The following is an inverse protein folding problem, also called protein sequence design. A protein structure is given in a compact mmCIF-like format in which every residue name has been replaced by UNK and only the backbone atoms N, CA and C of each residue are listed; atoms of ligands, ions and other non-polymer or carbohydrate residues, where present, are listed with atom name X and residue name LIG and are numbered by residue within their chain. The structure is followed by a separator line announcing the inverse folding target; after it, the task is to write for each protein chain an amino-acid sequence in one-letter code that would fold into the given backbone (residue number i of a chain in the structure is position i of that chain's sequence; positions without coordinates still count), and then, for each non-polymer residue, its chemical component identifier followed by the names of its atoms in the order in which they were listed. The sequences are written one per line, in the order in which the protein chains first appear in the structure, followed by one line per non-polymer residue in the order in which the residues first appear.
data_IF_537165415183
#
_entry.id   IF_537165415183
#
_cell.length_a   1.000
_cell.length_b   1.000
_cell.length_c   1.000
_cell.angle_alpha   90.00
_cell.angle_beta   90.00
_cell.angle_gamma   90.00
#
_symmetry.space_group_name_H-M   'P 1'
#
loop_
_entity.id
_entity.type
_entity.pdbx_description
1 polymer ?
#
# COMPACT_ATOMS: atom_id res chain seq x y z
N UNK A 1 8.52 -35.89 9.28
CA UNK A 1 9.06 -34.62 8.62
C UNK A 1 7.73 -33.52 9.46
N UNK A 2 8.04 -32.64 10.07
CA UNK A 2 7.14 -31.64 10.64
C UNK A 2 6.38 -31.29 9.28
N UNK A 3 5.36 -31.35 8.99
CA UNK A 3 4.72 -30.39 7.84
C UNK A 3 4.21 -29.23 8.12
N UNK A 4 4.41 -28.16 7.12
CA UNK A 4 4.53 -26.93 7.85
C UNK A 4 2.79 -26.71 7.36
N UNK A 5 2.56 -25.90 8.88
CA UNK A 5 0.79 -25.58 8.56
C UNK A 5 0.04 -25.44 7.68
N UNK A 6 -1.29 -25.51 7.72
CA UNK A 6 -2.05 -25.43 6.13
C UNK A 6 -2.87 -24.06 5.81
N UNK A 7 -2.06 -23.08 7.47
CA UNK A 7 -2.88 -21.75 6.74
C UNK A 7 -1.53 -20.68 6.22
N UNK A 8 -0.23 -21.40 5.86
CA UNK A 8 0.10 -20.63 5.18
C UNK A 8 0.06 -21.48 3.38
N UNK A 9 -1.26 -21.22 3.19
CA UNK A 9 -1.85 -21.29 2.10
C UNK A 9 -1.20 -20.34 1.17
N UNK A 10 -0.65 -21.01 0.16
CA UNK A 10 0.08 -20.47 -0.86
C UNK A 10 -0.75 -19.24 -2.13
N UNK A 11 -1.83 -18.77 -1.27
CA UNK A 11 -2.57 -17.99 -2.16
C UNK A 11 -2.55 -16.41 -2.29
N UNK A 12 -1.56 -15.88 -0.97
CA UNK A 12 -0.96 -14.37 -0.78
C UNK A 12 0.70 -14.70 -1.20
N UNK A 13 0.78 -14.01 -2.64
CA UNK A 13 1.73 -13.37 -2.88
C UNK A 13 1.89 -12.16 -2.26
N UNK A 14 2.91 -12.17 -1.64
CA UNK A 14 3.95 -11.09 -0.65
C UNK A 14 5.08 -10.76 -1.15
N UNK A 15 5.57 -9.55 -1.41
CA UNK A 15 6.51 -9.14 -1.65
C UNK A 15 7.13 -8.26 -0.47
N UNK A 16 8.21 -8.36 -0.12
CA UNK A 16 9.13 -7.36 0.88
C UNK A 16 10.16 -7.05 0.46
N UNK A 17 10.63 -6.11 1.02
CA UNK A 17 12.06 -4.97 0.94
C UNK A 17 12.43 -5.37 2.16
N UNK A 18 13.87 -5.49 2.19
CA UNK A 18 14.74 -5.59 3.04
C UNK A 18 15.77 -4.78 3.32
N UNK A 19 16.17 -4.34 3.95
CA UNK A 19 17.41 -3.00 4.43
C UNK A 19 18.70 -3.14 3.56
N UNK A 20 19.30 -4.40 3.31
CA UNK A 20 20.26 -4.77 1.73
C UNK A 20 19.42 -4.52 0.46
N UNK A 21 17.92 -4.60 0.31
CA UNK A 21 17.81 -4.04 -0.99
C UNK A 21 17.47 -2.86 -1.47
N UNK A 22 17.78 -1.94 -0.19
CA UNK A 22 17.52 -0.45 -0.58
C UNK A 22 18.89 -0.07 -0.72
N UNK A 23 18.96 1.26 -1.73
CA UNK A 23 20.17 1.61 -1.52
C UNK A 23 19.59 3.18 -0.18
N UNK A 24 21.34 3.67 0.05
CA UNK A 24 21.29 5.35 1.12
C UNK A 24 20.20 5.60 0.89
N UNK A 25 19.33 6.36 -0.47
CA UNK A 25 18.24 6.82 -0.93
C UNK A 25 17.16 6.63 -0.85
N UNK A 26 17.18 5.26 0.39
CA UNK A 26 15.67 4.31 0.10
C UNK A 26 15.12 3.69 -0.79
N UNK A 27 15.97 3.76 -2.59
CA UNK A 27 15.53 3.46 -3.28
C UNK A 27 15.31 2.29 -3.29
N UNK A 28 14.18 1.54 -3.13
CA UNK A 28 14.37 -0.16 -3.24
C UNK A 28 14.31 -0.37 -4.68
N UNK A 29 15.93 -1.20 -4.65
CA UNK A 29 16.48 -2.14 -5.79
C UNK A 29 15.74 -3.73 -6.45
N UNK A 30 15.23 -4.25 -6.68
CA UNK A 30 14.49 -5.18 -6.76
C UNK A 30 14.05 -5.36 -7.87
N UNK A 31 13.68 -6.32 -8.39
CA UNK A 31 13.07 -6.98 -9.94
C UNK A 31 11.39 -6.84 -9.25
N UNK A 32 10.99 -6.80 -8.13
CA UNK A 32 9.73 -6.68 -7.99
C UNK A 32 9.25 -5.22 -8.38
N UNK A 33 10.02 -4.51 -7.85
CA UNK A 33 9.97 -2.83 -7.72
C UNK A 33 9.71 -2.10 -8.85
N UNK A 34 10.71 -2.48 -10.24
CA UNK A 34 10.61 -2.76 -11.14
C UNK A 34 9.03 -3.09 -11.93
N UNK A 35 8.67 -4.19 -11.85
CA UNK A 35 7.48 -4.52 -11.93
C UNK A 35 6.05 -4.23 -11.43
N UNK A 36 6.15 -3.62 -10.19
CA UNK A 36 5.19 -2.72 -9.53
C UNK A 36 4.91 -1.95 -9.81
N UNK A 37 6.24 -0.74 -10.24
CA UNK A 37 6.03 0.37 -10.30
C UNK A 37 5.54 0.80 -12.19
N UNK A 38 5.47 -0.47 -12.78
CA UNK A 38 5.12 -0.57 -14.13
C UNK A 38 3.60 -0.99 -14.48
N UNK A 39 2.96 -1.28 -13.38
CA UNK A 39 1.85 -1.94 -13.14
C UNK A 39 0.86 -1.00 -13.37
N UNK A 40 0.06 -1.00 -14.38
CA UNK A 40 -1.24 -0.51 -13.98
C UNK A 40 -2.44 -0.92 -12.76
N UNK A 41 -2.10 -0.84 -12.10
CA UNK A 41 -2.90 -1.42 -11.09
C UNK A 41 -4.86 0.02 -11.41
N UNK A 42 -5.84 -1.07 -10.82
CA UNK A 42 -7.07 -0.36 -11.42
C UNK A 42 -7.07 0.62 -9.44
N UNK A 43 -6.63 -0.41 -8.00
CA UNK A 43 -6.46 0.64 -6.87
C UNK A 43 -5.50 -0.02 -6.29
N UNK A 44 -4.37 0.84 -5.82
CA UNK A 44 -3.91 1.09 -4.85
C UNK A 44 -4.43 1.75 -3.43
N UNK A 45 -3.87 0.90 -2.86
CA UNK A 45 -4.45 1.03 -1.14
C UNK A 45 -2.93 1.08 -0.37
N UNK A 46 -2.39 2.04 -0.04
CA UNK A 46 -1.15 2.64 1.06
C UNK A 46 -2.23 2.40 2.29
N UNK A 47 -1.03 1.41 2.90
CA UNK A 47 -1.49 1.41 4.57
C UNK A 47 -0.15 1.57 5.15
N UNK A 48 0.27 2.12 4.18
CA UNK A 48 1.97 2.94 5.23
C UNK A 48 1.57 4.10 6.31
N UNK A 49 1.17 3.68 7.10
CA UNK A 49 0.44 5.24 8.05
C UNK A 49 2.32 5.61 8.79
N UNK A 50 3.23 4.83 8.98
CA UNK A 50 4.20 5.18 9.36
C UNK A 50 5.02 5.72 8.51
N UNK A 51 4.90 6.63 7.65
CA UNK A 51 5.80 6.88 6.04
C UNK A 51 7.04 6.24 5.98
N UNK A 52 7.01 5.25 6.31
CA UNK A 52 7.95 4.25 6.17
C UNK A 52 8.62 5.14 4.22
N UNK A 53 9.75 5.08 4.34
CA UNK A 53 10.31 6.20 3.04
C UNK A 53 10.09 5.30 1.58
N UNK A 54 10.53 4.11 1.45
CA UNK A 54 10.25 2.80 0.62
C UNK A 54 8.87 2.94 0.26
N UNK A 55 8.27 2.43 0.94
CA UNK A 55 6.81 2.26 0.37
C UNK A 55 6.12 3.34 0.23
N UNK A 56 6.14 4.84 0.44
CA UNK A 56 5.67 6.14 -0.05
C UNK A 56 6.48 6.26 -1.44
N UNK A 57 7.76 5.77 -1.67
CA UNK A 57 8.27 5.90 -3.08
C UNK A 57 7.57 4.86 -3.95
N UNK A 58 7.23 3.56 -3.38
CA UNK A 58 6.39 3.03 -4.65
C UNK A 58 4.94 3.74 -4.85
N UNK A 59 4.20 3.90 -3.52
CA UNK A 59 2.97 4.65 -3.67
C UNK A 59 3.19 6.03 -4.80
N UNK A 60 4.33 6.61 -5.02
CA UNK A 60 4.40 7.87 -5.54
C UNK A 60 4.66 7.43 -6.60
N UNK A 61 5.53 6.62 -6.91
CA UNK A 61 6.17 5.87 -8.53
C UNK A 61 5.20 5.11 -9.34
N UNK A 62 4.07 4.30 -8.56
CA UNK A 62 3.34 3.30 -8.94
C UNK A 62 2.08 4.25 -9.87
N UNK A 63 1.78 3.46 -11.00
CA UNK A 63 1.08 3.54 -12.43
C UNK A 63 -0.10 3.49 -11.75
N UNK A 64 -0.69 3.12 -10.70
CA UNK A 64 -1.89 2.54 -10.27
C UNK A 64 -3.47 3.85 -10.51
N UNK A 65 -3.93 3.66 -11.21
CA UNK A 65 -5.30 4.19 -11.98
C UNK A 65 -6.02 5.19 -10.51
N UNK A 66 -6.51 4.76 -9.58
CA UNK A 66 -6.62 5.48 -7.99
C UNK A 66 -5.61 5.05 -6.74
N UNK A 67 -5.24 6.25 -6.43
CA UNK A 67 -4.35 5.79 -5.27
C UNK A 67 -4.83 6.10 -4.28
N UNK A 68 -4.91 5.53 -3.59
CA UNK A 68 -5.99 5.99 -1.61
C UNK A 68 -4.90 5.77 -0.64
N UNK A 69 -4.64 7.04 0.41
CA UNK A 69 -4.22 7.00 1.32
C UNK A 69 -4.54 7.41 2.77
N UNK A 70 -4.52 7.65 3.64
CA UNK A 70 -4.84 8.31 4.68
C UNK A 70 -4.07 9.65 4.73
N UNK A 71 -4.72 10.75 4.81
CA UNK A 71 -4.07 11.96 5.00
C UNK A 71 -3.78 12.37 6.16
N UNK A 72 -2.19 12.41 6.24
CA UNK A 72 -1.85 13.20 7.28
C UNK A 72 -1.30 14.57 7.19
N UNK A 73 -1.92 15.37 6.96
CA UNK A 73 -1.52 16.70 7.04
C UNK A 73 -0.45 17.25 5.99
N UNK A 74 0.66 16.15 5.61
CA UNK A 74 2.15 16.13 4.76
C UNK A 74 2.13 15.59 3.00
N UNK A 75 0.93 15.07 2.73
CA UNK A 75 0.86 13.81 1.71
C UNK A 75 0.10 14.37 0.49
N UNK A 76 -0.30 15.78 0.41
CA UNK A 76 -1.07 15.79 -0.43
C UNK A 76 -1.53 16.01 -1.99
N UNK A 77 -0.29 15.21 -2.63
CA UNK A 77 0.23 15.05 -3.95
C UNK A 77 0.29 13.60 -4.60
N UNK A 78 0.15 12.17 -3.40
CA UNK A 78 0.13 10.76 -3.47
C UNK A 78 -0.90 10.44 -4.05
N UNK A 79 -2.06 10.97 -3.77
CA UNK A 79 -3.37 10.20 -3.57
C UNK A 79 -4.57 10.73 -4.14
N UNK A 80 -5.43 9.77 -4.90
CA UNK A 80 -6.34 10.98 -5.66
C UNK A 80 -7.68 10.32 -4.62
N UNK A 81 -7.73 9.70 -3.64
CA UNK A 81 -8.82 9.54 -2.75
C UNK A 81 -8.33 9.32 -0.90
N UNK A 82 -8.57 10.12 -0.21
CA UNK A 82 -7.70 10.22 1.40
C UNK A 82 -9.19 10.37 1.99
N UNK A 83 -8.85 9.54 3.05
CA UNK A 83 -9.47 9.43 4.36
C UNK A 83 -9.01 10.06 5.19
N UNK A 84 -9.91 11.08 6.05
CA UNK A 84 -9.60 11.85 7.23
C UNK A 84 -10.06 11.70 8.62
N UNK A 85 -9.10 11.97 9.64
CA UNK A 85 -9.56 12.04 10.80
C UNK A 85 -9.74 10.75 11.65
N UNK A 86 -8.69 9.84 10.86
CA UNK A 86 -8.63 8.35 11.41
C UNK A 86 -7.20 8.42 12.37
N UNK A 87 -6.90 8.06 12.97
CA UNK A 87 -5.66 8.36 13.96
C UNK A 87 -4.92 7.25 12.76
N UNK A 88 -3.55 7.53 13.19
CA UNK A 88 -2.70 6.37 12.26
C UNK A 88 -2.53 4.90 12.92
N UNK A 89 -2.87 5.25 14.32
CA UNK A 89 -2.60 3.80 14.81
C UNK A 89 -3.36 2.79 14.57
N UNK A 90 -4.77 3.17 14.39
CA UNK A 90 -6.25 2.41 13.73
C UNK A 90 -6.00 2.01 12.41
N UNK A 91 -6.19 1.33 12.04
CA UNK A 91 -6.03 0.35 10.59
C UNK A 91 -7.71 -0.52 10.64
N UNK A 92 -8.12 -0.68 11.83
CA UNK A 92 -9.44 -1.42 11.84
C UNK A 92 -10.46 -0.19 11.27
N UNK A 93 -10.57 1.40 11.49
CA UNK A 93 -10.96 2.12 11.22
C UNK A 93 -10.83 2.40 9.54
N UNK A 94 -9.48 2.68 9.36
CA UNK A 94 -9.40 3.07 8.18
C UNK A 94 -10.15 2.22 7.01
N UNK A 95 -9.91 0.33 7.28
CA UNK A 95 -10.11 -0.29 6.26
C UNK A 95 -11.94 -0.46 6.44
N UNK A 96 -12.41 -0.22 7.88
CA UNK A 96 -13.87 0.25 7.66
C UNK A 96 -14.73 1.33 6.36
N UNK A 97 -13.86 2.58 6.79
CA UNK A 97 -14.03 3.58 6.00
C UNK A 97 -14.11 3.72 5.00
N UNK A 98 -12.75 2.80 4.52
CA UNK A 98 -12.67 2.15 2.81
C UNK A 98 -13.52 1.44 1.99
N UNK A 99 -13.92 0.15 2.91
CA UNK A 99 -14.79 -0.68 2.15
C UNK A 99 -16.18 0.12 2.10
N UNK A 100 -16.49 0.81 3.33
CA UNK A 100 -17.99 1.63 3.17
C UNK A 100 -18.20 2.85 1.98
N UNK A 101 -16.94 3.67 1.47
CA UNK A 101 -16.93 4.26 0.34
C UNK A 101 -16.62 3.50 -0.62
N UNK A 102 -16.10 2.73 -1.14
CA UNK A 102 -15.96 2.03 -1.74
C UNK A 102 -16.79 1.10 -2.40
N UNK A 103 -18.12 0.93 -1.20
CA UNK A 103 -19.25 0.04 -1.19
C UNK A 103 -20.60 1.13 -2.09
N UNK A 104 -20.24 2.61 -1.48
CA UNK A 104 -21.21 3.99 -2.25
C UNK A 104 -20.67 4.14 -3.83
N UNK A 105 -19.38 3.90 -4.37
CA UNK A 105 -19.03 4.26 -5.54
C UNK A 105 -19.04 3.01 -5.79
N UNK A 106 -19.48 2.36 -5.68
CA UNK A 106 -19.64 0.85 -6.64
C UNK A 106 -21.52 0.78 -6.90
N UNK A 107 -22.18 1.35 -6.28
CA UNK A 107 -24.06 1.26 -6.43
C UNK A 107 -24.45 2.89 -7.24
N UNK A 108 -23.20 3.33 -7.81
CA UNK A 108 -23.72 4.63 -8.78
C UNK A 108 -23.36 3.76 -10.02
#
# INVERSE_FOLDING_TARGET
AKEDPHYLDTTLSYNYIKNKDVNWYYLPKSIFVDEFIKKEFDLLIDLNFDKIPSLRFLAKTSMAHCKIGLNQNDDDLIYDFMLEGIPPSDINMFLKQLLHYLELIKTQ
#
